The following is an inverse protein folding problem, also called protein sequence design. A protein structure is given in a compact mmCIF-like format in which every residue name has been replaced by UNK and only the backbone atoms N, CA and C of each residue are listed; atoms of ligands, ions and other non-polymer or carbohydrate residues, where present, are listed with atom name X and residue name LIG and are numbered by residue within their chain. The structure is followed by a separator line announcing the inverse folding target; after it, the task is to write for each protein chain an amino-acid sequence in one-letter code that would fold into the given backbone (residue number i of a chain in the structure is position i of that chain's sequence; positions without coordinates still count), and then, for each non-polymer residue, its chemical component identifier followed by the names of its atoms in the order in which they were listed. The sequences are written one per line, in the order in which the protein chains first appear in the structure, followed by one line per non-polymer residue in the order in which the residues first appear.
data_IF_993048395955
#
_entry.id   IF_993048395955
#
_cell.length_a   1.000
_cell.length_b   1.000
_cell.length_c   1.000
_cell.angle_alpha   90.00
_cell.angle_beta   90.00
_cell.angle_gamma   90.00
#
_symmetry.space_group_name_H-M   'P 1'
#
loop_
_entity.id
_entity.type
_entity.pdbx_description
1 polymer ?
#
# COMPACT_ATOMS: atom_id res chain seq x y z
N UNK A 1 9.03 -13.83 -6.79
CA UNK A 1 9.49 -13.09 -7.30
C UNK A 1 10.71 -12.47 -6.43
N UNK A 2 11.63 -11.73 -7.12
CA UNK A 2 12.86 -11.32 -6.82
C UNK A 2 12.71 -10.23 -5.60
N UNK A 3 12.83 -9.76 -4.46
CA UNK A 3 13.03 -8.62 -3.75
C UNK A 3 13.92 -7.36 -4.43
N UNK A 4 13.78 -6.62 -4.95
CA UNK A 4 14.05 -5.60 -5.75
C UNK A 4 14.75 -4.22 -4.55
N UNK A 5 13.75 -4.00 -3.93
CA UNK A 5 13.91 -2.92 -2.74
C UNK A 5 13.58 -3.62 -1.49
N UNK A 6 13.48 -3.08 -0.30
CA UNK A 6 12.87 -3.36 0.83
C UNK A 6 13.35 -2.30 1.84
N UNK A 7 12.61 -1.47 2.24
CA UNK A 7 13.06 -0.25 3.49
C UNK A 7 11.81 -0.36 4.19
N UNK A 8 12.12 0.29 5.37
CA UNK A 8 11.17 0.69 6.52
C UNK A 8 10.89 1.84 6.01
N UNK A 9 9.38 2.54 5.99
CA UNK A 9 8.69 3.88 5.96
C UNK A 9 8.87 4.50 7.27
N UNK A 10 8.16 3.80 8.56
CA UNK A 10 7.80 4.21 9.64
C UNK A 10 8.10 2.88 10.38
N UNK A 11 8.02 3.41 11.89
CA UNK A 11 7.86 1.81 12.84
C UNK A 11 7.26 1.06 12.52
N UNK A 12 7.66 -0.15 12.35
CA UNK A 12 6.62 -1.78 11.56
C UNK A 12 5.99 -1.63 10.57
N UNK A 13 6.43 -0.28 9.94
CA UNK A 13 5.88 -0.22 8.71
C UNK A 13 6.86 -0.33 7.45
N UNK A 14 6.54 -1.33 6.38
CA UNK A 14 7.62 -1.56 5.46
C UNK A 14 6.91 -1.42 4.19
N UNK A 15 8.00 -1.09 3.28
CA UNK A 15 7.72 -1.02 2.01
C UNK A 15 8.67 -1.87 1.09
N UNK A 16 8.06 -2.62 0.09
CA UNK A 16 8.80 -3.89 -0.69
C UNK A 16 8.53 -4.05 -1.87
N UNK A 17 9.53 -3.85 -2.95
CA UNK A 17 9.15 -3.78 -4.69
C UNK A 17 9.50 -5.42 -5.18
N UNK A 18 8.58 -6.05 -5.61
CA UNK A 18 8.80 -6.96 -6.31
C UNK A 18 9.14 -7.19 -7.53
N UNK A 19 10.49 -7.84 -8.06
CA UNK A 19 10.07 -8.29 -9.61
C UNK A 19 8.71 -9.53 -9.74
N UNK A 20 8.04 -9.33 -10.99
CA UNK A 20 6.84 -9.99 -10.59
C UNK A 20 5.88 -9.58 -12.57
N UNK A 21 6.66 -9.84 -13.31
CA UNK A 21 6.05 -9.82 -14.66
C UNK A 21 4.65 -9.70 -14.92
N UNK A 22 4.62 -11.04 -15.11
CA UNK A 22 3.06 -11.47 -15.50
C UNK A 22 2.10 -11.16 -14.66
N UNK A 23 2.66 -10.78 -13.16
CA UNK A 23 1.50 -10.12 -12.08
C UNK A 23 1.12 -8.85 -12.56
N UNK A 24 2.24 -8.25 -12.75
CA UNK A 24 2.33 -6.67 -12.93
C UNK A 24 1.80 -6.10 -14.41
N UNK A 25 1.45 -6.98 -15.45
CA UNK A 25 1.02 -6.91 -16.49
C UNK A 25 -0.42 -7.10 -16.24
N UNK A 26 -0.83 -7.77 -15.65
CA UNK A 26 -2.80 -7.80 -15.43
C UNK A 26 -3.23 -7.26 -13.86
N UNK A 27 -2.55 -6.67 -13.17
CA UNK A 27 -2.74 -6.01 -11.87
C UNK A 27 -3.72 -5.06 -11.83
N UNK A 28 -4.48 -4.47 -11.26
CA UNK A 28 -5.55 -3.37 -11.18
C UNK A 28 -4.86 -2.73 -9.72
N UNK A 29 -5.30 -1.57 -9.19
CA UNK A 29 -5.76 -0.92 -8.53
C UNK A 29 -6.90 -1.39 -7.20
N UNK A 30 -6.55 -1.86 -6.18
CA UNK A 30 -7.47 -2.38 -5.37
C UNK A 30 -7.42 -3.91 -5.13
N UNK A 31 -6.59 -4.25 -5.89
CA UNK A 31 -6.31 -5.62 -5.89
C UNK A 31 -4.90 -6.28 -4.67
N UNK A 32 -4.59 -7.52 -4.53
CA UNK A 32 -3.75 -7.85 -3.51
C UNK A 32 -3.14 -8.73 -3.74
N UNK A 33 -1.62 -9.27 -3.18
CA UNK A 33 -1.05 -10.72 -3.45
C UNK A 33 -1.13 -11.08 -1.98
N UNK A 34 -0.60 -12.62 -1.96
CA UNK A 34 -0.54 -13.31 -1.30
C UNK A 34 0.57 -13.46 -1.12
N UNK A 35 1.79 -13.49 -0.39
CA UNK A 35 3.23 -13.57 -0.36
C UNK A 35 3.23 -14.67 0.93
N UNK A 36 3.79 -15.76 0.40
CA UNK A 36 4.34 -17.33 1.39
C UNK A 36 5.67 -17.02 1.53
N UNK A 37 5.73 -17.02 2.80
CA UNK A 37 7.18 -17.25 3.68
C UNK A 37 8.36 -18.38 3.30
N UNK A 38 9.20 -18.04 3.17
CA UNK A 38 9.84 -19.60 2.70
C UNK A 38 10.43 -20.25 4.41
N UNK A 39 9.79 -19.83 5.24
CA UNK A 39 9.87 -21.17 6.10
C UNK A 39 8.43 -21.43 5.94
N UNK A 40 8.75 -23.15 5.83
CA UNK A 40 7.93 -23.86 5.60
C UNK A 40 6.61 -24.53 6.76
N UNK A 41 7.38 -24.01 8.40
CA UNK A 41 6.48 -23.83 9.44
C UNK A 41 5.18 -23.36 9.25
N UNK A 42 5.49 -21.86 8.51
CA UNK A 42 4.44 -20.92 8.45
C UNK A 42 3.54 -21.06 7.16
N UNK A 43 2.44 -21.80 7.05
CA UNK A 43 2.01 -22.10 5.88
C UNK A 43 1.06 -21.69 5.08
N UNK A 44 0.45 -20.82 5.49
CA UNK A 44 -0.80 -19.72 5.36
C UNK A 44 -0.22 -18.31 4.73
N UNK A 45 -0.42 -17.83 3.83
CA UNK A 45 0.09 -16.63 3.03
C UNK A 45 -0.01 -15.46 4.04
N UNK A 46 0.52 -14.52 3.66
CA UNK A 46 0.30 -13.01 4.04
C UNK A 46 -0.34 -12.08 3.05
N UNK A 47 -2.13 -11.71 3.36
CA UNK A 47 -2.72 -11.34 1.88
C UNK A 47 -2.29 -9.90 2.38
N UNK A 48 -1.43 -9.18 1.22
CA UNK A 48 -1.29 -7.60 1.07
C UNK A 48 -1.38 -7.13 -0.04
N UNK A 49 -2.30 -5.67 -0.02
CA UNK A 49 -2.45 -4.67 -1.19
C UNK A 49 -1.70 -4.66 -1.89
N UNK A 50 -1.77 -4.40 -3.10
CA UNK A 50 -0.48 -3.67 -4.04
C UNK A 50 -0.97 -2.08 -3.75
N UNK A 51 -0.05 -1.67 -3.52
CA UNK A 51 0.36 0.13 -3.59
C UNK A 51 1.06 0.45 -4.38
N UNK A 52 1.45 -0.08 -5.83
CA UNK A 52 1.85 0.42 -7.08
C UNK A 52 1.97 -0.48 -7.90
N UNK A 53 1.76 -0.44 -9.18
CA UNK A 53 2.17 -1.17 -10.25
C UNK A 53 3.22 -0.56 -11.51
N UNK A 54 4.25 -0.91 -12.04
CA UNK A 54 4.70 -0.76 -12.54
C UNK A 54 4.72 -1.73 -14.21
N UNK A 55 3.46 -1.80 -14.60
CA UNK A 55 3.90 -2.51 -15.85
C UNK A 55 5.60 -2.70 -16.96
N UNK A 56 5.82 -1.17 -17.29
CA UNK A 56 6.81 -1.53 -17.85
C UNK A 56 8.11 -2.27 -17.16
N UNK A 57 8.43 -1.98 -16.21
CA UNK A 57 9.53 -2.54 -15.35
C UNK A 57 8.78 -3.87 -14.77
N UNK A 58 7.73 -4.40 -14.98
CA UNK A 58 7.25 -5.23 -14.72
C UNK A 58 7.74 -5.86 -12.98
N UNK A 59 7.20 -4.75 -11.89
CA UNK A 59 7.23 -4.68 -10.47
C UNK A 59 5.73 -4.24 -10.21
N UNK A 60 5.79 -5.14 -9.09
CA UNK A 60 4.74 -4.80 -8.08
C UNK A 60 5.62 -3.98 -6.55
N UNK A 61 4.95 -2.89 -6.45
CA UNK A 61 5.23 -2.46 -4.95
C UNK A 61 4.11 -3.06 -4.11
N UNK A 62 4.68 -3.31 -2.55
CA UNK A 62 3.45 -3.66 -1.32
C UNK A 62 3.84 -2.79 -0.52
N UNK A 63 3.35 -2.20 0.62
CA UNK A 63 3.44 -1.92 1.67
C UNK A 63 2.56 -2.03 3.02
N UNK A 64 2.96 -2.93 3.93
CA UNK A 64 2.68 -3.81 5.22
C UNK A 64 3.28 -3.10 6.10
N UNK A 65 2.32 -3.95 7.06
CA UNK A 65 2.75 -3.38 8.79
C UNK A 65 3.37 -4.95 9.52
N UNK A 66 3.87 -4.96 10.28
CA UNK A 66 4.51 -6.35 10.91
C UNK A 66 3.15 -6.09 12.33
N UNK A 67 2.70 -7.31 12.03
CA UNK A 67 1.65 -7.49 13.21
C UNK A 67 1.43 -8.10 14.01
N UNK A 68 2.23 -9.81 13.62
CA UNK A 68 2.14 -10.87 13.86
C UNK A 68 3.86 -11.29 13.60
N UNK A 69 3.90 -12.57 13.60
CA UNK A 69 5.41 -13.41 13.14
C UNK A 69 5.96 -13.33 11.99
N UNK A 70 4.60 -13.34 11.04
CA UNK A 70 4.53 -13.64 9.57
C UNK A 70 5.21 -12.67 9.20
N UNK A 71 4.37 -11.61 9.51
CA UNK A 71 5.08 -9.88 8.56
C UNK A 71 6.39 -9.54 9.28
N UNK A 72 6.70 -9.96 10.60
CA UNK A 72 8.16 -9.91 11.31
C UNK A 72 8.98 -10.40 10.26
N UNK A 73 8.90 -11.99 10.49
CA UNK A 73 9.56 -12.60 9.44
C UNK A 73 10.13 -12.29 7.97
N UNK A 74 9.46 -11.52 7.11
CA UNK A 74 8.89 -10.94 6.14
C UNK A 74 9.90 -9.41 6.11
N UNK A 75 9.64 -9.12 7.37
CA UNK A 75 10.50 -7.56 7.76
C UNK A 75 12.13 -8.29 7.51
N UNK A 76 12.73 -9.23 7.75
CA UNK A 76 13.77 -9.10 7.96
C UNK A 76 14.72 -9.79 6.55
N UNK A 77 13.42 -10.02 5.31
CA UNK A 77 13.84 -10.27 4.37
C UNK A 77 14.65 -9.50 3.57
N UNK A 78 15.60 -9.47 2.77
CA UNK A 78 16.88 -8.65 2.00
C UNK A 78 16.48 -8.16 0.68
N UNK A 79 17.37 -7.33 -0.09
CA UNK A 79 17.05 -7.54 -1.44
C UNK A 79 17.84 -8.37 -2.25
N UNK A 80 17.32 -8.72 -3.15
CA UNK A 80 17.93 -9.93 -3.82
C UNK A 80 17.71 -11.09 -3.40
N UNK A 81 16.53 -11.93 -2.58
CA UNK A 81 16.13 -12.58 -1.85
C UNK A 81 14.83 -12.85 -2.93
N UNK A 82 14.60 -14.40 -2.88
CA UNK A 82 13.22 -14.76 -3.23
C UNK A 82 12.13 -14.72 -2.58
N UNK A 83 10.84 -14.62 -2.75
CA UNK A 83 10.06 -14.57 -1.91
C UNK A 83 8.91 -15.43 -3.05
N UNK A 84 8.24 -15.90 -2.79
CA UNK A 84 6.88 -16.73 -3.45
C UNK A 84 5.59 -16.14 -3.35
N UNK A 85 5.21 -15.49 -4.37
CA UNK A 85 3.58 -15.05 -4.37
C UNK A 85 2.72 -15.84 -5.33
N UNK A 86 1.65 -15.37 -5.14
CA UNK A 86 0.22 -15.90 -6.04
C UNK A 86 -0.47 -14.24 -5.73
N UNK A 87 -0.87 -13.98 -6.76
CA UNK A 87 -1.90 -13.08 -7.08
C UNK A 87 -2.20 -12.49 -8.84
N UNK A 88 -2.60 -11.41 -9.69
CA UNK A 88 -2.91 -10.58 -8.68
C UNK A 88 -4.37 -11.40 -8.31
N UNK A 89 -4.61 -10.92 -6.79
CA UNK A 89 -5.92 -11.35 -6.19
C UNK A 89 -7.16 -10.08 -6.31
N UNK A 90 -8.18 -10.46 -6.16
CA UNK A 90 -9.59 -10.11 -5.69
C UNK A 90 -10.23 -9.11 -7.06
N UNK A 91 -10.92 -8.36 -6.96
CA UNK A 91 -11.59 -7.93 -8.16
C UNK A 91 -10.82 -6.35 -8.34
N UNK A 92 -10.27 -5.70 -7.49
CA UNK A 92 -10.02 -4.10 -7.81
C UNK A 92 -10.93 -3.08 -7.89
N UNK A 93 -10.66 -1.77 -7.81
CA UNK A 93 -11.42 -0.52 -7.87
C UNK A 93 -12.49 -0.80 -9.08
N UNK A 94 -13.66 -0.35 -9.24
CA UNK A 94 -14.15 0.15 -9.98
C UNK A 94 -14.17 1.90 -10.34
N UNK A 95 -12.97 2.22 -11.19
CA UNK A 95 -13.34 3.89 -11.83
C UNK A 95 -13.96 4.27 -12.20
N UNK A 96 -14.75 5.50 -12.22
CA UNK A 96 -15.72 6.26 -12.79
C UNK A 96 -14.84 7.30 -13.25
N UNK A 97 -15.20 8.00 -14.08
CA UNK A 97 -14.64 9.58 -14.67
C UNK A 97 -15.18 10.61 -14.36
N UNK A 98 -15.36 10.96 -12.59
CA UNK A 98 -16.14 11.70 -11.67
C UNK A 98 -14.84 12.27 -10.61
N UNK A 99 -15.37 12.90 -10.08
CA UNK A 99 -14.60 13.62 -9.37
C UNK A 99 -14.87 12.32 -8.00
N UNK A 100 -13.53 12.47 -7.30
CA UNK A 100 -13.29 10.93 -6.38
C UNK A 100 -12.51 11.74 -5.11
N UNK A 101 -13.04 10.88 -4.33
CA UNK A 101 -12.64 11.19 -2.67
C UNK A 101 -12.21 9.70 -2.39
N UNK A 102 -10.76 9.58 -2.02
CA UNK A 102 -10.38 8.31 -1.11
C UNK A 102 -10.35 8.34 -0.39
N UNK A 103 -10.68 7.26 0.40
CA UNK A 103 -10.78 7.47 2.24
C UNK A 103 -10.06 6.19 2.49
N UNK A 104 -8.65 6.65 2.98
CA UNK A 104 -7.44 5.40 3.87
C UNK A 104 -7.02 5.70 5.41
N UNK A 105 -6.97 4.92 6.18
CA UNK A 105 -6.63 5.06 7.91
C UNK A 105 -5.36 3.53 7.92
N UNK A 106 -4.80 4.16 8.16
CA UNK A 106 -3.35 3.73 9.25
C UNK A 106 -2.55 2.82 7.70
N UNK A 107 -2.68 1.10 7.61
CA UNK A 107 -2.54 0.41 6.52
C UNK A 107 -3.56 0.56 4.95
N UNK A 108 -4.56 0.87 5.59
CA UNK A 108 -5.44 1.22 4.43
C UNK A 108 -4.92 2.04 3.55
N UNK A 109 -3.94 3.35 3.76
CA UNK A 109 -3.58 4.40 2.89
C UNK A 109 -2.94 3.52 1.83
N UNK A 110 -1.89 2.60 2.03
CA UNK A 110 -1.16 2.18 0.25
C UNK A 110 -1.99 1.93 -0.72
N UNK A 111 -3.33 0.63 -0.67
CA UNK A 111 -4.14 0.84 -1.97
C UNK A 111 -4.90 1.82 -2.55
N UNK A 112 -4.91 3.14 -1.31
CA UNK A 112 -5.69 3.89 -2.13
C UNK A 112 -4.54 4.95 -3.01
N UNK A 113 -3.12 5.03 -3.05
CA UNK A 113 -2.22 5.42 -3.77
C UNK A 113 -1.65 4.81 -5.46
N UNK A 114 -2.36 3.57 -5.28
CA UNK A 114 -2.38 3.12 -6.78
C UNK A 114 -3.60 3.40 -7.42
N UNK A 115 -4.85 3.59 -6.57
CA UNK A 115 -5.76 4.56 -7.33
C UNK A 115 -5.85 5.67 -7.95
N UNK A 116 -5.24 6.43 -6.74
CA UNK A 116 -4.88 7.53 -6.94
C UNK A 116 -4.25 8.30 -7.93
N UNK A 117 -2.91 7.42 -8.06
CA UNK A 117 -2.47 7.61 -9.74
C UNK A 117 -3.23 7.36 -10.74
N UNK A 118 -4.09 6.48 -10.72
CA UNK A 118 -4.81 5.71 -12.11
C UNK A 118 -6.01 6.50 -12.18
N UNK A 119 -6.48 7.37 -11.63
CA UNK A 119 -7.46 8.20 -11.57
C UNK A 119 -7.11 9.29 -12.37
N UNK A 120 -7.88 9.29 -14.04
CA UNK A 120 -8.12 10.76 -14.42
C UNK A 120 -8.96 11.39 -14.44
N UNK A 121 -9.42 12.15 -12.82
CA UNK A 121 -10.32 13.16 -12.36
C UNK A 121 -10.18 14.07 -11.43
N UNK A 122 -10.57 15.33 -11.02
CA UNK A 122 -10.68 15.75 -9.59
C UNK A 122 -10.68 14.98 -9.19
N UNK A 123 -9.46 14.32 -8.02
CA UNK A 123 -9.42 14.16 -6.71
C UNK A 123 -8.69 14.34 -5.47
N UNK A 124 -9.47 13.92 -4.62
CA UNK A 124 -8.92 14.24 -3.15
C UNK A 124 -8.42 13.04 -2.41
N UNK A 125 -7.51 12.47 -2.15
CA UNK A 125 -6.89 11.35 -1.01
C UNK A 125 -7.31 12.08 0.66
N UNK A 126 -8.10 11.40 1.33
CA UNK A 126 -8.30 11.78 2.87
C UNK A 126 -7.93 10.61 3.72
N UNK A 127 -6.87 11.04 4.38
CA UNK A 127 -6.06 10.10 5.15
C UNK A 127 -5.77 10.03 6.59
N UNK A 128 -5.77 9.04 7.26
CA UNK A 128 -6.00 9.24 8.85
C UNK A 128 -4.39 8.50 9.15
N UNK A 129 -4.02 9.22 10.45
CA UNK A 129 -2.75 8.71 10.77
C UNK A 129 -3.04 8.45 12.38
N UNK A 130 -2.23 7.85 13.12
CA UNK A 130 -2.24 7.82 14.58
C UNK A 130 -1.42 9.29 14.87
N UNK A 131 -0.72 9.83 14.67
CA UNK A 131 0.43 11.12 15.06
C UNK A 131 0.93 11.51 13.50
N UNK A 132 2.00 12.44 13.78
CA UNK A 132 2.97 12.89 12.88
C UNK A 132 3.64 11.84 11.79
N UNK A 133 3.51 10.66 11.86
CA UNK A 133 4.18 9.47 11.10
C UNK A 133 3.43 9.42 9.82
N UNK A 134 3.64 10.20 9.07
CA UNK A 134 2.74 10.04 8.05
C UNK A 134 3.54 9.13 6.83
N UNK A 135 3.64 8.34 6.67
CA UNK A 135 4.18 7.88 5.35
C UNK A 135 3.43 7.78 4.99
N UNK A 136 3.95 7.56 3.58
CA UNK A 136 3.51 8.26 1.44
C UNK A 136 2.68 9.41 1.39
N UNK A 137 2.76 10.25 2.36
CA UNK A 137 2.26 11.39 2.13
C UNK A 137 2.30 12.51 0.89
N UNK A 138 3.57 12.99 0.83
CA UNK A 138 4.71 13.26 0.09
C UNK A 138 4.07 12.68 -1.55
N UNK A 139 4.29 11.36 -1.71
CA UNK A 139 3.92 10.89 -2.78
C UNK A 139 2.71 11.07 -3.59
N UNK A 140 1.10 10.81 -2.27
CA UNK A 140 -0.06 11.40 -2.51
C UNK A 140 0.02 12.64 -2.85
N UNK A 141 0.41 13.79 -2.33
CA UNK A 141 0.47 15.31 -2.61
C UNK A 141 0.97 15.66 -3.66
N UNK A 142 1.67 14.65 -4.60
CA UNK A 142 2.60 14.74 -5.89
C UNK A 142 1.42 14.33 -7.05
N UNK A 143 -0.02 13.66 -6.17
CA UNK A 143 -0.70 13.14 -7.49
C UNK A 143 -2.20 14.02 -7.27
N UNK A 144 -2.45 14.75 -6.27
CA UNK A 144 -3.87 15.13 -6.43
C UNK A 144 -3.87 15.57 -4.61
N UNK A 145 -4.96 16.31 -4.74
CA UNK A 145 -5.27 17.30 -3.25
C UNK A 145 -4.85 15.89 -2.35
N UNK A 146 -4.64 16.26 -0.91
CA UNK A 146 -4.59 15.39 0.15
C UNK A 146 -5.21 16.50 1.59
N UNK A 147 -5.76 15.67 2.04
CA UNK A 147 -6.66 16.06 3.58
C UNK A 147 -6.02 14.87 4.84
N UNK A 148 -5.91 15.60 5.46
CA UNK A 148 -4.84 14.67 7.05
C UNK A 148 -5.72 15.01 8.16
N UNK A 149 -5.86 13.53 8.50
CA UNK A 149 -6.31 13.61 9.92
C UNK A 149 -4.82 12.83 10.89
N UNK A 150 -5.42 13.29 12.25
CA UNK A 150 -4.42 12.64 13.29
C UNK A 150 -5.26 12.64 14.29
N UNK A 151 -5.03 11.31 14.99
CA UNK A 151 -5.86 10.61 16.33
C UNK A 151 -5.02 11.63 17.60
N UNK A 152 -4.24 11.78 17.84
CA UNK A 152 -3.45 12.90 18.13
C UNK A 152 -3.59 14.27 18.01
N UNK A 153 -3.87 15.03 17.21
CA UNK A 153 -3.85 16.08 16.67
C UNK A 153 -2.50 16.68 16.27
N UNK A 154 -1.37 16.24 16.29
CA UNK A 154 -0.62 16.67 15.25
C UNK A 154 -0.44 17.21 14.31
N UNK A 155 -0.80 16.85 13.23
CA UNK A 155 -1.22 17.69 11.96
C UNK A 155 -2.47 17.19 11.47
N UNK A 156 -2.88 18.52 10.45
CA UNK A 156 -4.27 18.29 10.42
C UNK A 156 -5.35 18.45 11.40
N UNK A 157 -6.69 17.92 10.88
CA UNK A 157 -7.88 17.47 11.69
C UNK A 157 -7.97 16.72 12.36
N UNK A 158 -7.64 16.75 13.71
CA UNK A 158 -7.74 16.11 15.44
C UNK A 158 -8.70 15.30 14.82
N UNK A 159 -8.59 13.83 15.52
CA UNK A 159 -9.49 12.58 15.12
C UNK A 159 -9.64 11.66 13.98
N UNK A 160 -10.22 11.03 13.42
CA UNK A 160 -10.36 9.98 12.35
C UNK A 160 -10.46 10.87 10.96
N UNK A 161 -10.44 10.08 9.72
CA UNK A 161 -10.91 10.06 8.67
C UNK A 161 -12.47 10.79 8.26
N UNK A 162 -12.74 10.58 9.01
CA UNK A 162 -14.66 11.34 9.25
C UNK A 162 -14.61 12.48 9.49
N UNK A 163 -13.95 12.96 10.55
CA UNK A 163 -13.86 13.95 11.41
C UNK A 163 -13.10 14.81 10.15
N UNK A 164 -12.08 14.59 9.57
CA UNK A 164 -11.76 15.31 8.52
C UNK A 164 -12.42 15.64 7.19
N UNK A 165 -13.59 15.09 6.86
CA UNK A 165 -14.87 15.02 5.60
C UNK A 165 -15.76 16.28 5.85
N UNK A 166 -15.99 16.48 7.32
CA UNK A 166 -17.13 17.41 7.81
C UNK A 166 -16.40 18.59 7.72
#
# INVERSE_FOLDING_TARGET
AEIIRHTSLSDGIFDMTLKAEEIAKEAKAGQFISVYLNNKSKILPRPISICGIDKEAGTLRIVYRTVGDGTKELSDYKEGEMVKILGPLGNGFTQKDKKAILIGGGIGIPPMLELMKQLDCDKTAVLGYRDSDMFLKDEFEAVGDVVISTEDGSFGTKGNVIDAIK
#
